data_IF_446528043844
#
_entry.id   IF_446528043844
#
_cell.length_a   1.000
_cell.length_b   1.000
_cell.length_c   1.000
_cell.angle_alpha   90.00
_cell.angle_beta   90.00
_cell.angle_gamma   90.00
#
_symmetry.space_group_name_H-M   'P 1'
#
loop_
_entity.id
_entity.type
_entity.pdbx_description
1 polymer ?
#
# COMPACT_ATOMS: atom_id res chain seq x y z
N UNK A 1 -36.38 28.21 3.93
CA UNK A 1 -35.28 28.30 3.39
C UNK A 1 -34.83 27.85 2.38
N UNK A 2 -34.57 28.75 0.96
CA UNK A 2 -33.55 27.67 0.37
C UNK A 2 -32.19 27.91 0.47
N UNK A 3 -31.26 27.00 0.51
CA UNK A 3 -29.93 26.67 0.65
C UNK A 3 -29.53 27.02 -0.85
N UNK A 4 -28.55 28.41 -0.06
CA UNK A 4 -27.28 28.16 -1.23
C UNK A 4 -26.45 27.60 -1.60
N UNK A 5 -26.15 26.92 -2.72
CA UNK A 5 -24.84 25.88 -3.03
C UNK A 5 -23.85 26.77 -4.06
N UNK A 6 -22.84 26.12 -3.57
CA UNK A 6 -21.00 27.38 -4.17
C UNK A 6 -21.33 26.30 -5.33
N UNK A 7 -20.83 26.95 -6.24
CA UNK A 7 -20.15 26.12 -7.45
C UNK A 7 -18.38 25.95 -7.31
N UNK A 8 -18.17 24.81 -7.95
CA UNK A 8 -16.84 24.05 -8.32
C UNK A 8 -16.43 25.06 -9.40
N UNK A 9 -14.80 25.49 -8.95
CA UNK A 9 -14.44 26.02 -10.14
C UNK A 9 -12.74 25.47 -10.13
N UNK A 10 -12.54 25.43 -11.18
CA UNK A 10 -11.36 24.36 -11.93
C UNK A 10 -10.50 25.64 -11.54
N UNK A 11 -9.13 25.22 -10.80
CA UNK A 11 -7.65 26.44 -10.62
C UNK A 11 -6.89 25.85 -11.27
N UNK A 12 -5.99 26.77 -12.07
CA UNK A 12 -4.79 26.73 -13.06
C UNK A 12 -3.66 26.55 -11.63
N UNK A 13 -3.03 24.67 -11.98
CA UNK A 13 -1.90 24.29 -11.28
C UNK A 13 -0.99 25.15 -10.83
N UNK A 14 -0.46 25.76 -11.70
CA UNK A 14 0.67 26.84 -11.83
C UNK A 14 0.45 28.05 -10.58
N UNK A 15 -0.80 28.45 -10.41
CA UNK A 15 -1.35 29.03 -9.49
C UNK A 15 -1.07 29.10 -7.96
N UNK A 16 -0.54 27.97 -7.93
CA UNK A 16 -0.55 27.17 -6.89
C UNK A 16 1.07 26.35 -6.63
N UNK A 17 1.45 25.82 -7.55
CA UNK A 17 2.77 24.89 -7.95
C UNK A 17 3.59 26.25 -9.16
N UNK A 18 4.41 26.78 -8.77
CA UNK A 18 4.92 27.59 -9.99
C UNK A 18 6.10 26.65 -10.92
N UNK A 19 6.67 25.77 -10.35
CA UNK A 19 7.13 24.77 -11.44
C UNK A 19 7.47 23.11 -10.68
N UNK A 20 7.33 22.31 -11.56
CA UNK A 20 7.46 20.73 -11.21
C UNK A 20 8.26 20.64 -9.72
N UNK A 21 9.17 20.48 -10.36
CA UNK A 21 10.97 20.40 -9.02
C UNK A 21 10.87 21.03 -8.12
N UNK A 22 10.47 22.09 -7.91
CA UNK A 22 10.65 23.46 -6.92
C UNK A 22 9.33 23.28 -5.89
N UNK A 23 8.50 22.98 -6.63
CA UNK A 23 6.81 23.24 -5.63
C UNK A 23 5.71 21.77 -5.71
N UNK A 24 5.86 21.42 -6.83
CA UNK A 24 4.76 20.32 -7.07
C UNK A 24 5.20 18.62 -6.33
N UNK A 25 6.57 18.46 -6.92
CA UNK A 25 7.32 17.50 -6.45
C UNK A 25 7.43 17.30 -4.99
N UNK A 26 8.17 18.50 -3.94
CA UNK A 26 8.22 18.33 -2.44
C UNK A 26 6.97 18.36 -2.13
N UNK A 27 6.16 19.30 -2.49
CA UNK A 27 4.46 19.17 -2.37
C UNK A 27 3.66 17.58 -2.03
N UNK A 28 3.99 17.07 -3.28
CA UNK A 28 3.41 15.40 -3.66
C UNK A 28 3.98 14.77 -2.55
N UNK A 29 5.30 14.73 -2.29
CA UNK A 29 6.12 13.94 -1.55
C UNK A 29 6.32 14.01 0.33
N UNK A 30 5.23 15.22 0.76
CA UNK A 30 5.17 15.20 2.19
C UNK A 30 3.91 13.77 2.49
N UNK A 31 3.64 13.10 3.51
CA UNK A 31 3.29 12.19 4.26
C UNK A 31 1.46 12.92 3.86
N UNK A 32 1.26 13.75 4.45
CA UNK A 32 -0.44 13.79 3.97
C UNK A 32 -0.94 14.22 2.74
N UNK A 33 0.35 14.06 2.10
CA UNK A 33 -0.39 14.67 0.12
C UNK A 33 -0.14 13.02 -0.70
N UNK A 34 0.71 12.49 -0.41
CA UNK A 34 1.49 11.48 -1.20
C UNK A 34 0.31 10.37 -0.34
N UNK A 35 -0.35 10.43 0.57
CA UNK A 35 -1.67 9.52 1.33
C UNK A 35 -2.46 9.74 0.24
N UNK A 36 -3.04 11.38 -0.04
CA UNK A 36 -3.94 11.28 -0.80
C UNK A 36 -4.37 10.81 -2.22
N UNK A 37 -2.85 10.56 -2.97
CA UNK A 37 -2.50 10.02 -3.88
C UNK A 37 -2.78 8.30 -3.69
N UNK A 38 -2.14 7.90 -3.02
CA UNK A 38 -2.19 6.55 -1.72
C UNK A 38 -4.21 6.06 -2.02
N UNK A 39 -4.65 6.94 -1.48
CA UNK A 39 -6.20 6.88 -1.34
C UNK A 39 -7.05 6.24 -2.99
N UNK A 40 -6.51 6.99 -3.17
CA UNK A 40 -7.50 6.89 -4.34
C UNK A 40 -6.73 5.66 -5.19
N UNK A 41 -5.42 5.63 -5.09
CA UNK A 41 -4.66 4.24 -5.78
C UNK A 41 -4.84 3.25 -4.49
N UNK A 42 -6.02 2.76 -3.39
CA UNK A 42 -5.93 2.10 -2.77
C UNK A 42 -4.62 1.80 -2.31
N UNK A 43 -3.53 1.80 -2.56
CA UNK A 43 -2.29 1.41 -1.88
C UNK A 43 -1.38 2.00 -0.75
N UNK A 44 -0.54 1.86 -0.13
CA UNK A 44 -0.33 2.00 1.23
C UNK A 44 1.10 2.96 0.94
N UNK A 45 1.44 3.77 0.46
CA UNK A 45 2.81 4.44 -0.32
C UNK A 45 3.63 5.18 0.41
N UNK A 46 4.21 4.52 1.15
CA UNK A 46 5.60 5.40 1.33
C UNK A 46 7.06 6.03 1.01
N UNK A 47 7.12 7.47 1.00
CA UNK A 47 8.15 7.99 0.36
C UNK A 47 9.32 7.71 0.47
N UNK A 48 10.23 7.10 -0.47
CA UNK A 48 11.42 6.78 -0.07
C UNK A 48 12.95 8.04 -0.46
N UNK A 49 12.49 8.20 -1.72
CA UNK A 49 13.76 9.45 -1.66
C UNK A 49 12.95 10.20 -2.95
N UNK A 50 13.65 11.72 -2.70
CA UNK A 50 13.24 12.27 -4.19
C UNK A 50 13.98 12.17 -4.76
N UNK A 51 13.58 12.25 -6.35
CA UNK A 51 15.56 12.80 -6.88
C UNK A 51 16.60 11.58 -7.18
N UNK A 52 15.86 10.28 -6.80
CA UNK A 52 16.61 9.12 -6.92
C UNK A 52 17.25 8.98 -7.91
N UNK A 53 18.79 8.79 -8.14
CA UNK A 53 19.40 8.62 -9.30
C UNK A 53 19.52 7.60 -9.70
N UNK A 54 18.90 7.08 -11.28
CA UNK A 54 19.14 5.79 -12.28
C UNK A 54 20.26 6.32 -13.14
N UNK A 55 20.81 5.84 -12.93
CA UNK A 55 22.21 5.80 -13.66
C UNK A 55 22.66 7.56 -14.30
N UNK A 56 22.49 8.17 -15.50
CA UNK A 56 22.71 9.48 -15.38
C UNK A 56 21.34 10.61 -14.98
N UNK A 57 20.39 9.63 -14.86
CA UNK A 57 18.81 10.53 -14.72
C UNK A 57 18.83 10.10 -13.21
N UNK A 58 17.40 11.30 -12.98
CA UNK A 58 17.04 11.09 -11.51
C UNK A 58 15.42 10.63 -11.73
N UNK A 59 14.52 9.71 -11.30
CA UNK A 59 13.18 9.49 -10.75
C UNK A 59 12.80 10.67 -9.76
N UNK A 60 11.91 11.23 -10.32
CA UNK A 60 11.17 12.35 -9.02
C UNK A 60 10.72 11.66 -7.47
N UNK A 61 9.99 10.55 -7.65
CA UNK A 61 9.45 10.21 -6.27
C UNK A 61 9.71 8.69 -6.56
N UNK A 62 10.73 7.87 -5.57
CA UNK A 62 10.51 6.69 -5.26
C UNK A 62 9.91 6.89 -3.80
N UNK A 63 9.20 5.57 -4.09
CA UNK A 63 7.85 5.45 -2.69
C UNK A 63 8.02 3.15 -3.07
N UNK A 64 7.60 3.35 -1.94
CA UNK A 64 7.39 1.85 -1.73
C UNK A 64 6.07 1.73 -1.25
N UNK A 65 5.19 0.69 -1.06
CA UNK A 65 4.72 0.09 -1.15
C UNK A 65 4.16 -0.53 0.06
N UNK A 66 4.24 -0.42 1.54
CA UNK A 66 4.52 -0.98 2.65
C UNK A 66 3.34 -2.05 3.00
N UNK A 67 2.54 -2.35 1.97
CA UNK A 67 1.91 -3.68 1.89
C UNK A 67 2.27 -5.05 0.79
N UNK A 68 2.74 -4.50 0.25
CA UNK A 68 3.23 -5.36 -0.62
C UNK A 68 4.74 -5.68 -0.76
N UNK A 69 5.63 -4.24 -0.17
CA UNK A 69 7.32 -3.98 -0.38
C UNK A 69 8.14 -3.52 -1.68
N UNK A 70 6.67 -3.07 -2.32
CA UNK A 70 7.34 -3.07 -4.00
C UNK A 70 7.60 -2.01 -3.87
N UNK A 71 8.80 -1.51 -5.08
CA UNK A 71 9.02 -0.46 -5.32
C UNK A 71 8.37 0.25 -6.05
N UNK A 72 7.40 1.92 -5.72
CA UNK A 72 6.90 2.40 -7.07
C UNK A 72 7.50 3.49 -7.68
N UNK A 73 7.43 3.85 -8.39
CA UNK A 73 8.34 5.13 -9.46
C UNK A 73 7.54 6.07 -9.53
N UNK A 74 7.13 7.19 -8.77
CA UNK A 74 6.54 8.54 -9.48
C UNK A 74 7.26 9.44 -10.14
N UNK A 75 6.85 9.35 -11.55
CA UNK A 75 6.83 10.84 -12.50
C UNK A 75 5.98 11.56 -12.64
N UNK A 76 6.01 12.85 -12.19
CA UNK A 76 5.26 14.03 -12.27
C UNK A 76 5.69 15.29 -13.77
N UNK A 77 4.47 15.78 -14.48
CA UNK A 77 4.51 16.62 -15.17
C UNK A 77 4.03 17.58 -15.94
N UNK A 78 4.00 19.00 -15.53
CA UNK A 78 3.11 19.90 -15.77
C UNK A 78 2.86 19.98 -17.37
N UNK A 79 1.37 20.56 -18.03
CA UNK A 79 0.93 20.35 -19.25
C UNK A 79 0.52 18.73 -19.42
N UNK A 80 0.85 18.48 -20.86
CA UNK A 80 0.29 17.91 -21.87
C UNK A 80 1.23 16.66 -21.71
N UNK A 81 1.19 15.05 -21.34
CA UNK A 81 2.19 14.34 -21.57
C UNK A 81 2.60 14.25 -22.83
N UNK A 82 4.08 14.08 -23.01
CA UNK A 82 5.16 14.00 -24.09
C UNK A 82 6.00 12.34 -23.57
N UNK A 83 6.62 12.32 -24.91
CA UNK A 83 7.31 10.73 -24.91
C UNK A 83 8.53 10.79 -24.34
N UNK A 84 9.28 11.92 -23.86
CA UNK A 84 10.44 12.27 -22.74
C UNK A 84 10.38 11.12 -21.67
N UNK A 85 8.79 11.73 -21.12
CA UNK A 85 8.35 11.46 -19.59
C UNK A 85 7.97 9.77 -19.70
N UNK A 86 7.17 9.44 -20.81
CA UNK A 86 6.93 8.05 -21.24
C UNK A 86 8.10 7.30 -21.48
N UNK A 87 8.89 7.71 -21.83
CA UNK A 87 10.54 7.09 -22.31
C UNK A 87 11.31 6.95 -20.75
N UNK A 88 11.18 7.82 -19.78
CA UNK A 88 11.50 7.85 -18.48
C UNK A 88 11.19 7.06 -17.38
N UNK A 89 9.78 7.16 -17.84
CA UNK A 89 8.98 5.86 -16.72
C UNK A 89 9.43 4.98 -16.77
N UNK A 90 9.61 4.56 -18.74
CA UNK A 90 10.36 2.68 -18.83
C UNK A 90 11.68 2.92 -18.23
N UNK A 91 12.51 3.65 -18.39
CA UNK A 91 14.08 3.40 -17.93
C UNK A 91 14.01 3.30 -16.48
N UNK A 92 13.27 4.03 -15.84
CA UNK A 92 13.33 3.84 -14.42
C UNK A 92 12.78 2.70 -13.74
N UNK A 93 11.82 2.19 -14.10
CA UNK A 93 10.78 0.94 -13.94
C UNK A 93 12.19 -0.34 -14.30
N UNK A 94 12.69 -0.26 -14.85
CA UNK A 94 13.52 -1.45 -15.56
C UNK A 94 15.32 -0.65 -14.50
N UNK A 95 15.36 0.27 -14.57
CA UNK A 95 16.63 0.73 -13.41
C UNK A 95 16.72 -0.02 -12.06
N UNK A 96 15.27 0.37 -11.12
CA UNK A 96 14.97 0.38 -10.10
C UNK A 96 14.11 -1.10 -9.53
N UNK A 97 14.12 -1.74 -10.51
CA UNK A 97 13.31 -2.78 -10.14
C UNK A 97 11.93 -2.98 -9.36
N UNK A 98 11.67 -1.49 -10.04
CA UNK A 98 9.68 -0.75 -9.70
C UNK A 98 9.03 -2.08 -10.24
N UNK A 99 7.93 -2.12 -9.58
CA UNK A 99 6.69 -3.33 -10.08
C UNK A 99 5.89 -2.11 -10.25
N UNK A 100 5.23 -0.96 -9.54
CA UNK A 100 4.61 0.33 -10.03
C UNK A 100 4.98 1.55 -10.31
N UNK A 101 5.01 1.65 -11.48
CA UNK A 101 4.90 3.39 -12.42
C UNK A 101 3.58 3.98 -12.59
N UNK A 102 3.59 5.14 -11.63
CA UNK A 102 2.39 6.02 -11.47
C UNK A 102 3.01 7.52 -12.03
N UNK A 103 2.41 7.74 -13.37
CA UNK A 103 2.52 8.79 -14.14
C UNK A 103 1.36 9.65 -13.97
N UNK A 104 1.88 11.12 -13.11
CA UNK A 104 1.21 12.35 -13.27
C UNK A 104 1.33 13.25 -13.62
N UNK A 105 -0.11 13.68 -14.63
CA UNK A 105 0.10 14.87 -15.83
C UNK A 105 -1.15 16.09 -15.67
N UNK A 106 -0.53 17.06 -16.26
CA UNK A 106 -2.25 18.12 -16.46
C UNK A 106 -3.32 17.48 -17.46
N UNK A 107 -2.76 16.72 -18.14
CA UNK A 107 -3.51 16.21 -19.28
C UNK A 107 -3.39 15.19 -19.93
N UNK A 108 -3.28 13.42 -20.18
CA UNK A 108 -3.27 12.80 -20.97
C UNK A 108 -3.17 12.78 -22.51
N UNK A 109 -2.56 12.45 -23.47
CA UNK A 109 -2.90 12.30 -25.02
C UNK A 109 -3.79 10.86 -24.98
N UNK A 110 -4.46 10.79 -25.27
CA UNK A 110 -5.18 9.27 -25.75
C UNK A 110 -4.17 8.25 -26.10
N UNK A 111 -2.97 8.47 -27.29
CA UNK A 111 -2.09 7.86 -27.50
C UNK A 111 -0.62 7.34 -26.11
N UNK A 112 -1.05 8.32 -25.10
CA UNK A 112 -0.06 7.67 -24.05
C UNK A 112 -1.07 7.14 -23.17
N UNK A 113 -2.08 7.35 -23.21
CA UNK A 113 -3.50 6.60 -22.50
C UNK A 113 -3.40 5.36 -22.91
N UNK A 114 -3.60 5.12 -23.94
CA UNK A 114 -3.73 3.48 -24.87
C UNK A 114 -2.03 3.09 -24.57
N UNK A 115 -1.18 3.81 -24.54
CA UNK A 115 0.33 3.19 -24.53
C UNK A 115 0.72 2.62 -22.84
N UNK A 116 -0.19 3.28 -21.96
CA UNK A 116 -0.34 2.72 -20.61
C UNK A 116 -1.10 1.70 -20.15
N UNK A 117 -2.18 1.37 -21.12
CA UNK A 117 -3.25 0.25 -20.78
C UNK A 117 -2.80 -1.07 -21.69
N UNK A 118 -2.09 -0.64 -23.03
CA UNK A 118 -1.19 -1.50 -23.85
C UNK A 118 -0.18 -2.51 -23.14
N UNK A 119 0.39 -1.44 -22.23
CA UNK A 119 1.56 -2.28 -21.17
C UNK A 119 1.19 -2.87 -20.03
N UNK A 120 -0.18 -2.03 -19.61
CA UNK A 120 -0.75 -3.32 -18.32
C UNK A 120 -1.42 -4.32 -19.08
N UNK A 121 -1.71 -4.52 -20.01
CA UNK A 121 -2.01 -5.41 -20.72
C UNK A 121 -0.67 -6.98 -21.53
N UNK A 122 0.17 -6.95 -21.39
CA UNK A 122 1.18 -6.92 -22.12
C UNK A 122 2.25 -7.68 -20.94
N UNK A 123 2.60 -6.78 -19.67
CA UNK A 123 3.46 -7.13 -18.68
C UNK A 123 2.39 -8.31 -17.92
N UNK A 124 3.87 -8.88 -16.81
CA UNK A 124 3.18 -9.61 -15.67
C UNK A 124 2.25 -9.29 -14.91
N UNK A 125 1.41 -9.59 -14.14
CA UNK A 125 0.57 -9.40 -13.34
C UNK A 125 1.24 -8.90 -12.07
N UNK A 126 2.32 -8.47 -11.58
CA UNK A 126 3.34 -7.75 -10.61
C UNK A 126 3.64 -6.49 -10.74
N UNK A 127 3.58 -5.66 -12.50
CA UNK A 127 3.67 -4.92 -12.78
C UNK A 127 3.19 -4.22 -13.61
N UNK A 128 2.87 -2.53 -12.70
CA UNK A 128 1.36 -1.94 -12.68
C UNK A 128 1.46 -0.38 -12.87
N UNK A 129 0.96 -0.46 -14.43
CA UNK A 129 0.60 1.02 -14.74
C UNK A 129 -0.03 2.07 -14.68
N UNK A 130 -0.28 3.23 -13.85
CA UNK A 130 -0.96 4.22 -13.72
C UNK A 130 -0.82 5.62 -14.22
N UNK A 131 -2.07 5.78 -15.37
CA UNK A 131 -2.01 6.96 -15.49
C UNK A 131 -3.08 8.26 -15.05
N UNK A 132 -2.95 9.39 -14.33
CA UNK A 132 -3.40 9.97 -13.37
C UNK A 132 -3.02 11.29 -13.50
N UNK A 133 -4.59 12.36 -13.69
CA UNK A 133 -4.36 13.32 -14.03
C UNK A 133 -4.88 14.32 -13.17
N UNK A 134 -3.75 15.39 -12.94
CA UNK A 134 -3.81 16.23 -11.33
C UNK A 134 -4.55 17.37 -11.66
N UNK A 135 -5.71 17.66 -11.41
CA UNK A 135 -6.62 18.84 -11.21
C UNK A 135 -6.50 19.70 -9.37
N UNK A 136 -6.71 21.33 -9.82
CA UNK A 136 -7.43 21.99 -8.30
C UNK A 136 -8.44 22.43 -8.33
N UNK A 137 -9.36 22.56 -7.74
CA UNK A 137 -10.63 22.81 -7.36
C UNK A 137 -10.83 23.55 -6.03
N UNK A 138 -11.54 24.52 -6.20
CA UNK A 138 -12.13 25.54 -5.03
C UNK A 138 -13.14 25.77 -5.12
N UNK A 139 -13.89 25.90 -4.03
CA UNK A 139 -15.33 26.35 -3.73
C UNK A 139 -15.59 27.91 -3.00
N UNK A 140 -15.79 29.09 -3.43
CA UNK A 140 -15.38 30.32 -3.00
C UNK A 140 -14.31 30.50 -2.54
N UNK A 141 -13.87 31.36 -1.41
CA UNK A 141 -12.68 31.43 -0.80
C UNK A 141 -11.66 30.16 0.04
N UNK A 142 -12.17 29.28 -0.28
CA UNK A 142 -11.58 27.94 0.07
C UNK A 142 -10.41 27.66 -0.50
N UNK A 143 -9.41 27.08 0.37
CA UNK A 143 -7.87 26.57 -0.57
C UNK A 143 -8.66 25.86 -1.58
N UNK A 144 -7.50 25.55 -2.42
CA UNK A 144 -7.48 25.14 -3.51
C UNK A 144 -7.32 23.34 -3.00
N UNK A 145 -8.05 22.45 -3.56
CA UNK A 145 -8.24 21.28 -2.94
C UNK A 145 -7.81 20.02 -4.46
N UNK A 146 -6.77 19.33 -4.17
CA UNK A 146 -6.10 18.82 -5.71
C UNK A 146 -7.06 17.43 -5.69
N UNK A 147 -7.54 16.97 -6.61
CA UNK A 147 -7.87 15.87 -7.15
C UNK A 147 -7.21 15.48 -8.07
N UNK A 148 -6.76 13.88 -7.61
CA UNK A 148 -6.17 12.81 -8.86
C UNK A 148 -7.38 12.15 -9.81
N UNK A 149 -7.45 12.23 -10.74
CA UNK A 149 -8.24 11.74 -11.35
C UNK A 149 -6.76 10.52 -12.68
N UNK A 150 -7.82 9.01 -11.89
CA UNK A 150 -6.94 7.91 -13.08
C UNK A 150 -7.82 7.74 -14.19
N UNK A 151 -7.08 7.63 -15.59
CA UNK A 151 -7.03 8.27 -16.42
C UNK A 151 -6.69 6.63 -17.37
N UNK A 152 -5.38 6.34 -16.78
CA UNK A 152 -5.07 4.65 -17.35
C UNK A 152 -4.77 3.79 -15.75
N UNK A 153 -5.00 2.44 -15.61
CA UNK A 153 -4.88 1.53 -14.37
C UNK A 153 -4.56 -0.04 -15.01
N UNK A 154 -4.07 -1.00 -14.05
CA UNK A 154 -3.77 -2.19 -14.14
C UNK A 154 -5.25 -2.76 -14.60
N UNK A 155 -5.47 -4.06 -15.28
CA UNK A 155 -6.70 -4.67 -15.49
C UNK A 155 -7.38 -5.39 -14.23
N UNK A 156 -6.01 -6.08 -13.08
CA UNK A 156 -6.53 -6.38 -12.23
C UNK A 156 -7.26 -5.26 -11.42
N UNK A 157 -7.24 -4.16 -11.37
CA UNK A 157 -8.00 -2.84 -10.30
C UNK A 157 -9.78 -2.87 -10.87
N UNK A 158 -9.97 -3.16 -12.28
CA UNK A 158 -11.42 -2.96 -12.67
C UNK A 158 -12.43 -4.09 -12.54
N UNK A 159 -11.77 -5.62 -12.41
CA UNK A 159 -12.36 -6.47 -12.39
C UNK A 159 -11.09 -7.68 -12.08
N UNK A 160 -11.50 -8.66 -11.68
CA UNK A 160 -10.80 -9.72 -10.83
C UNK A 160 -11.28 -10.63 -11.95
N UNK A 161 -10.78 -10.39 -13.57
CA UNK A 161 -11.31 -11.75 -14.19
C UNK A 161 -10.23 -11.28 -15.09
N UNK A 162 -8.86 -11.97 -14.95
CA UNK A 162 -8.14 -12.65 -16.31
C UNK A 162 -7.36 -13.81 -15.63
N UNK A 163 -7.77 -14.90 -15.74
CA UNK A 163 -6.69 -15.95 -15.55
C UNK A 163 -5.92 -15.92 -16.40
N UNK A 164 -4.64 -15.24 -15.79
CA UNK A 164 -3.46 -15.31 -16.93
C UNK A 164 -2.81 -16.55 -16.87
N UNK A 165 -2.24 -16.67 -18.17
CA UNK A 165 -1.83 -17.70 -18.56
C UNK A 165 -0.73 -18.98 -18.37
N UNK A 166 -0.50 -18.69 -16.83
CA UNK A 166 0.70 -19.53 -16.16
C UNK A 166 -0.09 -20.37 -15.15
N UNK A 167 -0.96 -21.32 -15.54
CA UNK A 167 -1.01 -22.49 -14.83
C UNK A 167 -0.26 -23.42 -13.83
N UNK A 168 0.93 -22.64 -13.38
CA UNK A 168 1.13 -23.37 -11.97
C UNK A 168 -0.27 -23.97 -11.28
N UNK A 169 -0.44 -25.22 -11.16
CA UNK A 169 -1.50 -25.36 -10.74
C UNK A 169 -1.34 -26.01 -9.03
N UNK A 170 -2.38 -24.94 -8.68
CA UNK A 170 -1.98 -24.59 -7.06
C UNK A 170 -2.64 -25.67 -6.25
N UNK A 171 -1.76 -26.51 -5.40
CA UNK A 171 -2.08 -27.52 -4.47
C UNK A 171 -3.65 -27.00 -3.67
N UNK A 172 -4.23 -27.75 -3.61
CA UNK A 172 -5.38 -27.82 -2.36
C UNK A 172 -5.20 -27.01 -1.29
N UNK A 173 -4.28 -26.91 -0.40
CA UNK A 173 -3.59 -26.10 0.27
C UNK A 173 -3.44 -24.64 0.22
N UNK A 174 -3.04 -24.04 -1.16
CA UNK A 174 -2.72 -22.94 -1.59
C UNK A 174 -3.93 -22.22 -2.28
N UNK A 175 -5.11 -22.98 -2.52
CA UNK A 175 -6.58 -22.38 -2.71
C UNK A 175 -7.06 -22.27 -1.59
N UNK A 176 -6.99 -23.18 -0.83
CA UNK A 176 -8.12 -22.61 0.68
C UNK A 176 -7.51 -21.61 1.18
N UNK A 177 -6.29 -21.73 0.95
CA UNK A 177 -5.38 -20.10 1.57
C UNK A 177 -5.56 -19.34 1.13
N UNK A 178 -6.16 -19.09 -0.18
CA UNK A 178 -6.07 -18.04 -0.70
C UNK A 178 -7.66 -17.80 -0.70
N UNK A 179 -9.01 -18.78 -0.77
CA UNK A 179 -9.82 -18.90 -0.56
C UNK A 179 -10.40 -18.06 0.93
N UNK A 180 -9.32 -18.34 1.90
CA UNK A 180 -9.47 -17.76 3.25
C UNK A 180 -9.00 -16.53 3.61
N UNK A 181 -8.05 -15.85 3.25
CA UNK A 181 -7.78 -15.10 2.63
C UNK A 181 -8.69 -13.86 2.10
N UNK A 182 -9.60 -14.10 1.13
CA UNK A 182 -10.03 -13.36 0.05
C UNK A 182 -11.36 -13.33 1.43
N UNK A 183 -12.08 -14.47 2.13
CA UNK A 183 -12.69 -14.09 2.91
C UNK A 183 -12.46 -13.55 4.21
N UNK A 184 -11.36 -13.13 4.74
CA UNK A 184 -11.48 -12.38 5.54
C UNK A 184 -11.13 -10.62 4.42
N UNK A 185 -10.82 -10.60 3.68
CA UNK A 185 -10.68 -9.02 2.75
C UNK A 185 -12.10 -8.61 2.74
N UNK A 186 -12.73 -9.48 2.12
CA UNK A 186 -14.66 -9.38 1.54
C UNK A 186 -15.31 -8.93 3.36
N UNK A 187 -15.04 -9.73 4.20
CA UNK A 187 -15.29 -9.16 5.58
C UNK A 187 -14.64 -7.69 5.85
N UNK A 188 -13.57 -7.69 6.04
CA UNK A 188 -12.88 -6.65 6.43
C UNK A 188 -13.60 -5.46 5.35
N UNK A 189 -13.76 -5.50 3.75
CA UNK A 189 -14.24 -4.30 3.10
C UNK A 189 -15.45 -3.61 3.81
N UNK A 190 -16.51 -4.57 4.42
CA UNK A 190 -17.60 -4.18 5.20
C UNK A 190 -17.49 -3.72 6.77
N UNK A 191 -16.71 -3.26 7.14
CA UNK A 191 -16.11 -2.74 8.16
C UNK A 191 -15.65 -1.37 8.45
N UNK A 192 -15.66 -0.92 9.44
CA UNK A 192 -15.19 0.32 9.39
C UNK A 192 -13.85 0.41 10.37
N UNK A 193 -12.94 0.20 10.02
CA UNK A 193 -11.48 -0.31 10.18
C UNK A 193 -10.69 0.68 9.79
N UNK A 194 -9.07 0.61 10.61
CA UNK A 194 -8.13 1.59 10.58
C UNK A 194 -7.26 1.03 9.18
N UNK A 195 -7.61 0.19 8.70
CA UNK A 195 -6.74 -0.36 7.68
C UNK A 195 -7.06 -1.08 6.73
N UNK A 196 -6.23 -1.69 5.51
CA UNK A 196 -6.82 -2.33 4.74
C UNK A 196 -5.38 -3.72 4.29
N UNK A 197 -6.63 -4.48 3.72
CA UNK A 197 -5.88 -5.65 3.39
C UNK A 197 -5.13 -6.46 1.86
N UNK A 198 -4.39 -6.64 1.14
CA UNK A 198 -3.83 -6.52 -0.04
C UNK A 198 -4.32 -7.43 -0.21
N UNK A 199 -4.47 -7.70 -1.81
CA UNK A 199 -4.77 -8.54 -2.29
C UNK A 199 -4.60 -10.58 -1.88
N UNK A 200 -5.56 -10.98 -1.77
CA UNK A 200 -5.10 -12.73 -1.51
C UNK A 200 -4.45 -13.48 -2.30
N UNK A 201 -3.76 -13.58 -1.52
CA UNK A 201 -2.44 -14.90 -2.18
C UNK A 201 -2.61 -16.46 -1.30
N UNK A 202 -2.32 -17.47 -2.33
CA UNK A 202 -2.07 -18.48 -1.90
C UNK A 202 -0.83 -18.49 -1.58
N UNK A 203 -0.94 -18.59 0.60
CA UNK A 203 0.17 -18.46 1.27
C UNK A 203 -0.29 -18.25 2.79
N UNK A 204 0.49 -19.04 3.56
CA UNK A 204 0.02 -18.74 5.03
C UNK A 204 -0.07 -17.78 5.96
N UNK A 205 -0.16 -16.40 5.03
CA UNK A 205 0.11 -15.37 6.02
C UNK A 205 -0.63 -13.86 4.96
N UNK A 206 -0.86 -13.12 5.27
CA UNK A 206 -1.39 -11.83 4.74
C UNK A 206 -0.62 -10.31 5.36
N UNK A 207 -0.24 -9.60 4.65
CA UNK A 207 0.54 -8.51 5.11
C UNK A 207 -0.60 -7.18 5.36
N UNK A 208 -0.28 -6.72 6.32
CA UNK A 208 -1.31 -5.42 6.48
C UNK A 208 -0.52 -4.48 7.07
N UNK A 209 -0.37 -2.94 6.23
CA UNK A 209 0.30 -1.71 5.98
C UNK A 209 0.39 -1.15 7.36
N UNK A 210 1.30 -0.58 8.11
CA UNK A 210 0.95 0.17 9.30
C UNK A 210 2.05 1.61 8.78
N UNK A 211 2.26 1.58 7.71
CA UNK A 211 2.27 3.11 7.07
C UNK A 211 4.35 3.64 7.68
N UNK A 212 4.58 2.72 7.69
CA UNK A 212 6.39 2.94 7.75
C UNK A 212 7.06 1.64 7.30
N UNK A 213 8.41 1.54 6.11
CA UNK A 213 9.23 0.98 5.90
C UNK A 213 9.28 -0.59 6.92
N UNK A 214 9.96 -1.37 6.91
CA UNK A 214 10.62 -2.04 7.62
C UNK A 214 9.34 -2.68 8.71
N UNK A 215 8.31 -2.17 8.94
CA UNK A 215 7.34 -2.70 10.06
C UNK A 215 5.99 -2.74 9.10
N UNK A 216 5.55 -4.12 9.66
CA UNK A 216 4.45 -4.17 8.77
C UNK A 216 3.61 -5.34 10.14
N UNK A 217 2.22 -5.22 10.08
CA UNK A 217 1.46 -6.45 10.42
C UNK A 217 1.65 -7.53 9.99
N UNK A 218 1.05 -8.85 10.35
CA UNK A 218 1.12 -9.92 9.69
C UNK A 218 -0.03 -10.65 10.25
N UNK A 219 -1.23 -11.07 9.68
CA UNK A 219 -1.97 -12.03 10.17
C UNK A 219 -1.88 -13.31 9.33
N UNK A 220 -1.67 -14.74 10.12
CA UNK A 220 -1.40 -15.86 10.41
C UNK A 220 -2.39 -16.74 10.21
N UNK A 221 -2.14 -17.43 8.97
CA UNK A 221 -3.36 -18.95 9.04
C UNK A 221 -2.47 -20.07 9.20
N UNK A 222 -2.38 -20.95 10.12
CA UNK A 222 -1.19 -21.90 10.33
C UNK A 222 -2.53 -23.29 10.21
N UNK A 223 -2.30 -24.04 8.80
CA UNK A 223 -3.28 -25.21 9.00
C UNK A 223 -2.68 -26.80 9.69
N UNK A 224 -1.51 -26.55 9.58
CA UNK A 224 -0.87 -27.68 10.02
C UNK A 224 -0.70 -27.73 11.78
N UNK A 225 -0.55 -26.66 11.90
CA UNK A 225 -1.12 -26.46 13.73
C UNK A 225 -2.08 -25.99 14.18
N UNK A 226 -3.27 -25.89 13.46
CA UNK A 226 -4.31 -25.22 13.82
C UNK A 226 -4.75 -24.07 14.52
N UNK A 227 -3.83 -22.97 14.41
CA UNK A 227 -4.12 -21.57 14.91
C UNK A 227 -4.05 -20.25 13.83
N UNK A 228 -4.40 -19.32 14.10
CA UNK A 228 -4.51 -18.21 13.75
C UNK A 228 -3.93 -17.14 14.72
N UNK A 229 -3.20 -16.20 14.15
CA UNK A 229 -2.32 -15.22 14.51
C UNK A 229 -2.25 -13.71 14.00
N UNK A 230 -1.84 -12.85 14.81
CA UNK A 230 -1.55 -11.79 14.32
C UNK A 230 0.13 -11.48 14.98
N UNK A 231 0.64 -10.54 14.37
CA UNK A 231 2.01 -10.55 14.51
C UNK A 231 2.73 -8.97 13.98
N UNK A 232 3.33 -8.17 14.85
CA UNK A 232 4.30 -7.22 13.98
C UNK A 232 5.26 -7.64 13.73
N UNK A 233 5.97 -7.48 12.59
CA UNK A 233 7.29 -7.80 12.08
C UNK A 233 8.19 -6.81 11.79
N UNK A 234 9.23 -6.52 12.53
CA UNK A 234 10.27 -5.46 12.60
C UNK A 234 11.31 -6.27 11.86
N UNK A 235 11.21 -5.68 10.44
CA UNK A 235 12.66 -6.01 9.38
C UNK A 235 13.53 -4.71 8.66
N UNK A 236 13.82 -5.21 7.77
CA UNK A 236 15.53 -3.99 7.36
C UNK A 236 16.48 -3.87 7.62
N UNK A 237 17.27 -3.51 7.32
CA UNK A 237 18.90 -3.30 7.81
C UNK A 237 19.25 -3.11 9.33
N UNK A 238 18.58 -2.12 10.25
CA UNK A 238 18.51 -2.25 11.55
C UNK A 238 17.42 -3.07 12.21
N UNK A 239 16.65 -4.26 11.72
CA UNK A 239 15.66 -4.71 12.21
C UNK A 239 16.03 -5.29 13.86
N UNK A 240 17.10 -5.46 14.08
CA UNK A 240 17.45 -5.99 15.34
C UNK A 240 17.42 -4.84 16.71
N UNK A 241 17.74 -3.51 16.25
CA UNK A 241 18.44 -2.20 17.09
C UNK A 241 17.04 -1.65 17.38
N UNK A 242 16.04 -1.53 16.07
CA UNK A 242 14.82 -1.10 16.35
C UNK A 242 13.87 -2.14 16.85
N UNK A 243 14.32 -3.57 16.87
CA UNK A 243 13.08 -4.17 17.83
C UNK A 243 13.52 -3.90 18.92
N UNK A 244 14.83 -3.94 19.75
CA UNK A 244 15.00 -3.61 20.58
C UNK A 244 14.36 -2.78 21.57
N UNK A 245 14.81 -1.55 20.71
CA UNK A 245 13.99 -0.35 21.25
C UNK A 245 12.29 -0.06 21.31
N UNK A 246 11.77 -0.84 20.56
CA UNK A 246 10.36 -1.10 21.08
C UNK A 246 9.92 -1.90 21.72
N UNK A 247 10.79 -3.04 22.14
CA UNK A 247 10.40 -4.04 23.60
C UNK A 247 11.07 -3.11 24.39
N UNK A 248 11.76 -2.25 24.60
CA UNK A 248 12.25 -1.68 25.87
C UNK A 248 11.57 -1.20 26.18
N UNK A 249 10.78 0.32 25.25
CA UNK A 249 9.94 0.98 25.32
C UNK A 249 8.43 0.63 25.66
N UNK A 250 8.43 -0.53 25.20
CA UNK A 250 6.47 -1.15 24.70
C UNK A 250 5.89 -1.65 25.47
N UNK A 251 7.17 -3.47 25.39
CA UNK A 251 7.11 -4.65 26.01
C UNK A 251 5.83 -4.36 27.49
N UNK A 252 5.97 -3.80 28.75
CA UNK A 252 4.95 -3.95 29.59
C UNK A 252 4.05 -3.25 29.28
N UNK A 253 4.08 -1.88 28.26
CA UNK A 253 2.73 -1.29 28.40
C UNK A 253 1.44 -2.27 27.24
N UNK A 254 2.65 -2.49 26.59
CA UNK A 254 1.72 -4.42 25.21
C UNK A 254 1.02 -4.69 26.09
N UNK A 255 1.66 -5.50 26.95
CA UNK A 255 1.03 -6.91 27.81
C UNK A 255 -0.48 -6.41 28.68
N UNK A 256 -0.50 -5.40 29.25
CA UNK A 256 -1.33 -4.06 29.99
C UNK A 256 -2.58 -3.72 28.63
N UNK A 257 -2.21 -3.49 27.77
CA UNK A 257 -3.18 -2.74 26.78
C UNK A 257 -3.37 -3.51 25.45
N UNK A 258 -3.09 -4.58 25.20
CA UNK A 258 -3.22 -5.37 24.20
C UNK A 258 -3.52 -7.30 25.10
N UNK A 259 -2.35 -7.51 25.76
CA UNK A 259 -2.62 -9.09 26.06
C UNK A 259 -1.34 -9.79 26.75
N UNK A 260 -1.34 -9.86 27.91
CA UNK A 260 -0.58 -10.80 28.68
C UNK A 260 -0.23 -11.88 27.84
N UNK A 261 -0.98 -12.26 26.87
CA UNK A 261 -0.26 -13.38 25.60
C UNK A 261 0.40 -12.95 24.66
N UNK A 262 1.02 -11.57 24.70
CA UNK A 262 1.75 -11.39 23.90
C UNK A 262 3.54 -11.61 24.15
N UNK A 263 3.77 -12.01 22.62
CA UNK A 263 5.10 -12.81 22.76
C UNK A 263 6.27 -11.60 21.30
N UNK A 264 7.03 -11.23 22.47
CA UNK A 264 8.24 -10.47 22.09
C UNK A 264 9.22 -11.58 21.76
N UNK A 265 9.60 -11.51 20.47
CA UNK A 265 10.16 -12.60 19.75
C UNK A 265 11.62 -11.86 19.32
N UNK A 266 13.02 -12.11 19.89
CA UNK A 266 14.07 -11.90 19.37
C UNK A 266 14.61 -12.97 18.66
N UNK A 267 14.57 -13.37 17.15
CA UNK A 267 15.10 -14.02 16.61
C UNK A 267 16.75 -13.96 15.92
N UNK A 268 17.32 -14.72 16.75
CA UNK A 268 18.95 -14.94 16.98
C UNK A 268 19.55 -15.04 15.59
N UNK A 269 20.18 -14.34 15.26
CA UNK A 269 20.83 -13.84 13.82
C UNK A 269 19.64 -13.77 12.52
N UNK A 270 18.14 -13.58 12.91
CA UNK A 270 17.28 -13.74 12.37
C UNK A 270 17.48 -12.01 11.37
N UNK A 271 16.80 -12.29 9.97
CA UNK A 271 16.38 -10.63 9.47
C UNK A 271 15.40 -9.88 9.87
N UNK A 272 14.52 -10.77 10.86
CA UNK A 272 13.42 -9.81 11.18
C UNK A 272 13.08 -10.55 12.71
N UNK A 273 12.37 -9.63 13.38
CA UNK A 273 11.51 -9.80 14.89
C UNK A 273 10.44 -9.64 14.94
N UNK A 274 9.64 -10.38 16.28
CA UNK A 274 8.22 -10.17 15.91
C UNK A 274 7.85 -9.81 17.15
N UNK A 275 6.63 -9.11 16.99
CA UNK A 275 5.65 -9.59 18.44
C UNK A 275 4.35 -10.20 18.13
N UNK A 276 4.19 -11.27 18.66
CA UNK A 276 2.89 -12.44 18.12
C UNK A 276 2.11 -12.43 18.97
N UNK A 277 0.86 -12.63 18.54
CA UNK A 277 -0.71 -12.81 19.53
C UNK A 277 -0.91 -14.03 18.78
N UNK A 278 -1.18 -15.27 19.17
CA UNK A 278 -1.45 -16.70 18.51
C UNK A 278 -2.57 -16.88 19.48
N UNK A 279 -3.99 -17.23 18.26
CA UNK A 279 -5.19 -18.15 18.99
C UNK A 279 -5.32 -19.43 18.12
N UNK A 280 -4.87 -20.62 19.44
CA UNK A 280 -4.65 -21.68 19.33
C UNK A 280 -5.94 -22.56 19.67
N UNK A 281 -6.03 -23.55 18.50
CA UNK A 281 -7.25 -24.29 18.29
C UNK A 281 -8.06 -23.77 17.06
N UNK A 282 -8.05 -22.81 16.73
CA UNK A 282 -8.11 -22.19 15.24
C UNK A 282 -7.90 -22.99 14.20
N UNK A 283 -8.66 -23.90 13.68
CA UNK A 283 -8.37 -24.29 12.38
C UNK A 283 -9.12 -23.33 11.05
N UNK A 284 -7.97 -23.08 10.27
CA UNK A 284 -8.30 -22.05 8.95
C UNK A 284 -8.86 -22.95 8.26
N UNK A 285 -8.66 -24.19 8.07
CA UNK A 285 -9.70 -24.78 6.84
C UNK A 285 -10.62 -24.97 7.66
N UNK A 286 -11.39 -24.92 8.69
CA UNK A 286 -12.41 -25.27 8.98
C UNK A 286 -13.63 -24.09 8.71
N UNK A 287 -14.89 -24.22 7.56
CA UNK A 287 -15.64 -23.59 7.49
C UNK A 287 -16.54 -22.94 8.38
N UNK A 288 -16.54 -23.76 9.15
CA UNK A 288 -17.75 -23.44 10.42
C UNK A 288 -17.37 -22.25 11.45
N UNK A 289 -15.53 -22.40 11.23
CA UNK A 289 -15.22 -21.04 12.48
C UNK A 289 -14.71 -20.12 11.66
N UNK A 290 -14.66 -20.07 10.12
CA UNK A 290 -14.02 -18.81 9.02
C UNK A 290 -14.90 -17.46 9.73
N UNK A 291 -15.93 -17.71 9.79
CA UNK A 291 -16.63 -16.17 10.07
C UNK A 291 -16.32 -15.64 11.57
N UNK A 292 -16.27 -16.73 12.81
CA UNK A 292 -15.76 -16.15 13.87
C UNK A 292 -14.34 -15.99 13.81
N UNK A 293 -13.11 -16.59 13.15
CA UNK A 293 -11.66 -15.96 12.91
C UNK A 293 -11.56 -15.06 12.04
N UNK A 294 -12.79 -14.65 11.09
CA UNK A 294 -12.54 -13.35 10.55
C UNK A 294 -12.44 -12.06 11.11
N UNK A 295 -13.90 -12.49 12.36
CA UNK A 295 -14.38 -11.86 13.17
C UNK A 295 -13.17 -11.25 14.08
N UNK A 296 -12.37 -12.08 14.90
CA UNK A 296 -11.57 -12.29 16.14
C UNK A 296 -10.30 -11.65 15.49
N UNK A 297 -9.97 -12.05 13.74
CA UNK A 297 -8.52 -11.21 13.42
C UNK A 297 -9.06 -10.15 12.74
N UNK A 298 -9.73 -9.49 12.32
CA UNK A 298 -10.36 -8.01 12.35
C UNK A 298 -10.25 -7.36 13.62
N UNK A 299 -10.40 -7.66 14.78
CA UNK A 299 -10.80 -7.31 16.17
C UNK A 299 -9.10 -6.96 16.27
N UNK A 300 -8.52 -7.87 16.19
CA UNK A 300 -6.92 -8.30 16.92
C UNK A 300 -6.24 -7.03 15.83
N UNK A 301 -6.42 -7.24 14.64
CA UNK A 301 -5.48 -6.55 13.43
C UNK A 301 -6.02 -4.69 13.88
N UNK A 302 -7.00 -4.49 14.11
CA UNK A 302 -7.27 -3.11 14.38
C UNK A 302 -6.45 -2.63 15.86
N UNK A 303 -6.41 -3.44 16.88
CA UNK A 303 -5.83 -3.24 18.35
C UNK A 303 -4.61 -3.12 17.96
N UNK A 304 -3.88 -4.14 17.07
CA UNK A 304 -2.47 -3.86 17.25
C UNK A 304 -1.93 -2.81 16.08
N UNK A 305 -3.05 -2.18 15.12
CA UNK A 305 -2.42 -1.40 14.37
C UNK A 305 -2.70 0.43 14.82
N UNK A 306 -4.15 0.13 15.53
CA UNK A 306 -3.78 1.69 16.55
C UNK A 306 -2.79 1.44 17.80
N UNK A 307 -2.46 0.31 18.32
CA UNK A 307 -1.38 0.37 19.08
C UNK A 307 0.20 0.48 19.19
N UNK A 308 0.30 0.07 17.68
CA UNK A 308 1.64 0.46 17.25
C UNK A 308 1.81 0.92 15.84
N UNK A 309 0.43 1.78 15.33
CA UNK A 309 1.11 3.08 14.49
C UNK A 309 2.04 3.84 14.88
N UNK A 310 1.48 4.68 15.79
CA UNK A 310 2.26 5.77 16.45
C UNK A 310 3.34 5.42 17.00
N UNK A 311 3.64 4.11 17.17
CA UNK A 311 5.31 3.80 18.02
C UNK A 311 6.28 3.54 17.15
N UNK A 312 6.01 2.97 15.63
CA UNK A 312 6.67 2.32 15.04
C UNK A 312 7.14 3.52 13.97
N UNK A 313 5.82 4.98 13.86
CA UNK A 313 6.54 6.11 13.44
C UNK A 313 7.63 6.84 13.99
N UNK A 314 7.54 6.62 14.88
CA UNK A 314 8.53 7.37 16.11
C UNK A 314 9.88 6.60 16.87
N UNK A 315 9.63 5.17 16.28
CA UNK A 315 11.05 4.77 16.63
C UNK A 315 12.14 4.56 15.37
#
# INVERSE_FOLDING_TARGET
>A
MTQTLGRLEKVDIKSVWKTEFNHFTPWLAREENINLLAEELKTDLEVIEMEKPVGPFRADILCKDTGTDNYVIIENQFGKTDHTHLGQIMTYASGLDAFTVIWIAESFTEEHRAALDWMNNITDENIEFFGIEIELFKIGDSYAAPKFNLVSKPNSWSKSIKKSSSSIQLTETKQLQQEYWQGLKDYVDTQKVSFRLQKALPQHWTNISIGKSDYKLCALANSRDRWIGIQLVVSGNNSLENFRRLRENYQPDSENKLSEKIEWVEKEGGKEHHVNLIFDNNNPLDKNLMKEQHQLLTEWIEKFYRYFKDKVKNN
#
